data_IF_235070527439
#
_entry.id   IF_235070527439
#
_cell.length_a   1.000
_cell.length_b   1.000
_cell.length_c   1.000
_cell.angle_alpha   90.00
_cell.angle_beta   90.00
_cell.angle_gamma   90.00
#
_symmetry.space_group_name_H-M   'P 1'
#
loop_
_entity.id
_entity.type
_entity.pdbx_description
1 polymer ?
#
# COMPACT_ATOMS: atom_id res chain seq x y z
N UNK A 1 5.15 17.32 -15.31
CA UNK A 1 6.65 18.72 -15.65
C UNK A 1 6.49 19.39 -17.45
N UNK A 2 5.66 18.88 -18.41
CA UNK A 2 5.78 19.83 -19.34
C UNK A 2 4.91 21.06 -19.29
N UNK A 3 3.78 21.23 -18.58
CA UNK A 3 3.16 22.06 -18.59
C UNK A 3 3.21 23.36 -17.34
N UNK A 4 4.00 22.60 -16.36
CA UNK A 4 4.30 23.57 -15.19
C UNK A 4 5.71 23.81 -15.05
N UNK A 5 6.64 23.54 -15.93
CA UNK A 5 7.96 23.94 -16.24
C UNK A 5 8.13 25.38 -17.02
N UNK A 6 7.43 25.81 -17.86
CA UNK A 6 7.39 26.87 -18.16
C UNK A 6 7.03 27.89 -17.18
N UNK A 7 5.80 27.74 -16.35
CA UNK A 7 5.35 28.39 -15.71
C UNK A 7 6.40 28.99 -14.21
N UNK A 8 7.16 27.82 -14.23
CA UNK A 8 7.74 27.70 -12.80
C UNK A 8 8.58 29.10 -12.85
N UNK A 9 9.58 28.53 -14.26
CA UNK A 9 10.80 29.23 -14.43
C UNK A 9 10.56 31.03 -14.62
N UNK A 10 9.71 31.43 -15.04
CA UNK A 10 8.90 32.74 -15.25
C UNK A 10 9.76 33.63 -14.75
N UNK A 11 9.75 33.70 -13.47
CA UNK A 11 10.72 34.85 -12.29
C UNK A 11 12.33 34.10 -12.74
N UNK A 12 12.29 32.87 -13.28
CA UNK A 12 13.96 32.96 -12.51
C UNK A 12 14.77 33.02 -13.77
N UNK A 13 14.40 33.04 -14.89
CA UNK A 13 15.32 32.99 -16.29
C UNK A 13 14.69 34.02 -16.92
N UNK A 14 16.01 34.63 -17.69
CA UNK A 14 16.13 35.44 -18.95
C UNK A 14 15.14 35.38 -20.16
N UNK A 15 14.24 36.52 -20.70
CA UNK A 15 13.64 35.88 -21.48
C UNK A 15 13.81 34.67 -22.80
N UNK A 16 15.03 34.95 -23.18
CA UNK A 16 15.54 33.85 -24.64
C UNK A 16 15.59 32.58 -23.82
N UNK A 17 16.51 32.55 -22.47
CA UNK A 17 16.51 30.79 -22.50
C UNK A 17 15.32 30.39 -21.92
N UNK A 18 14.19 30.99 -21.27
CA UNK A 18 13.18 30.53 -20.82
C UNK A 18 11.93 30.37 -22.11
N UNK A 19 12.34 31.47 -23.23
CA UNK A 19 11.70 31.03 -24.46
C UNK A 19 12.26 29.36 -25.07
N UNK A 20 13.46 29.30 -25.24
CA UNK A 20 14.36 27.63 -25.72
C UNK A 20 13.86 26.68 -24.54
N UNK A 21 13.73 26.77 -23.62
CA UNK A 21 12.67 25.84 -22.79
C UNK A 21 11.23 25.91 -22.78
N UNK A 22 10.76 26.83 -23.04
CA UNK A 22 9.51 26.55 -23.35
C UNK A 22 9.15 25.80 -24.77
N UNK A 23 9.57 26.21 -26.03
CA UNK A 23 10.02 25.54 -27.10
C UNK A 23 10.20 23.87 -26.69
N UNK A 24 11.01 24.02 -25.92
CA UNK A 24 11.24 22.17 -25.90
C UNK A 24 10.10 21.58 -25.10
N UNK A 25 9.26 22.39 -24.02
CA UNK A 25 8.39 21.52 -23.03
C UNK A 25 6.94 21.09 -24.43
N UNK A 26 7.02 22.42 -25.26
CA UNK A 26 5.87 22.25 -26.12
C UNK A 26 6.24 21.15 -27.22
N UNK A 27 7.21 20.87 -27.24
CA UNK A 27 7.73 19.88 -28.23
C UNK A 27 7.40 18.44 -27.24
N UNK A 28 7.63 18.40 -25.93
CA UNK A 28 7.26 16.94 -25.11
C UNK A 28 6.01 17.14 -24.60
N UNK A 29 5.46 18.16 -25.13
CA UNK A 29 3.95 18.15 -24.54
C UNK A 29 3.28 17.33 -25.98
N UNK A 30 3.66 17.66 -27.30
CA UNK A 30 3.20 17.49 -28.56
C UNK A 30 3.32 15.69 -29.02
N UNK A 31 4.52 15.35 -28.54
CA UNK A 31 5.20 13.76 -28.68
C UNK A 31 4.41 13.40 -27.57
N UNK A 32 4.53 13.51 -26.82
CA UNK A 32 3.46 12.92 -25.04
C UNK A 32 1.96 12.80 -25.52
N UNK A 33 1.45 13.47 -26.59
CA UNK A 33 0.11 13.39 -26.67
C UNK A 33 -0.59 11.97 -27.03
N UNK A 34 -1.61 11.83 -26.70
CA UNK A 34 -2.41 10.30 -26.68
C UNK A 34 -2.52 9.98 -28.00
N UNK A 35 -2.41 10.84 -28.99
CA UNK A 35 -2.73 10.63 -30.39
C UNK A 35 -1.89 11.52 -31.18
N UNK A 36 -1.17 10.92 -32.14
CA UNK A 36 0.18 11.75 -32.66
C UNK A 36 -0.28 11.53 -34.47
N UNK A 37 -0.52 13.15 -35.38
CA UNK A 37 -0.52 13.53 -36.17
C UNK A 37 0.51 13.42 -37.07
N UNK A 38 0.72 12.39 -38.35
CA UNK A 38 1.94 12.07 -38.79
C UNK A 38 2.08 13.21 -39.66
N UNK A 39 1.56 13.79 -39.78
CA UNK A 39 1.12 15.05 -40.75
C UNK A 39 2.35 15.76 -40.31
N UNK A 40 2.16 16.58 -38.86
CA UNK A 40 2.85 17.22 -38.05
C UNK A 40 4.24 16.57 -37.99
N UNK A 41 4.80 15.19 -37.99
CA UNK A 41 6.02 15.31 -37.29
C UNK A 41 7.04 15.87 -38.14
N UNK A 42 7.29 16.19 -39.65
CA UNK A 42 8.31 16.47 -40.09
C UNK A 42 8.49 18.17 -39.73
N UNK A 43 7.82 18.78 -39.50
CA UNK A 43 7.42 20.41 -38.60
C UNK A 43 7.96 20.19 -37.21
N UNK A 44 7.72 18.90 -36.43
CA UNK A 44 8.31 19.09 -35.43
C UNK A 44 9.59 18.38 -35.25
N UNK A 45 10.14 18.01 -36.10
CA UNK A 45 11.30 17.26 -36.84
C UNK A 45 12.31 18.82 -36.61
N UNK A 46 11.79 19.69 -37.51
CA UNK A 46 12.86 21.03 -37.69
C UNK A 46 12.36 21.64 -36.65
N UNK A 47 11.56 21.78 -36.13
CA UNK A 47 11.02 22.87 -34.82
C UNK A 47 12.24 22.51 -33.75
N UNK A 48 12.43 20.82 -33.15
CA UNK A 48 13.77 20.58 -32.24
C UNK A 48 14.71 20.63 -32.07
N UNK A 49 15.25 20.79 -34.12
CA UNK A 49 16.92 20.76 -33.96
C UNK A 49 16.66 22.63 -33.85
N UNK A 50 16.16 23.39 -34.16
CA UNK A 50 16.15 24.65 -33.99
C UNK A 50 15.97 25.26 -32.50
N UNK A 51 15.30 24.23 -31.52
CA UNK A 51 15.17 24.74 -30.20
C UNK A 51 16.40 24.14 -29.44
N UNK A 52 17.19 23.00 -29.86
CA UNK A 52 18.39 22.84 -29.43
C UNK A 52 19.39 23.58 -29.89
N UNK A 53 19.56 23.84 -31.10
CA UNK A 53 20.56 25.26 -31.17
C UNK A 53 20.72 26.58 -30.46
N UNK A 54 18.94 26.64 -29.88
CA UNK A 54 18.72 27.68 -29.48
C UNK A 54 18.96 27.71 -27.54
N UNK A 55 18.80 26.24 -27.18
CA UNK A 55 19.69 26.02 -26.03
C UNK A 55 21.11 26.20 -26.24
N UNK A 56 21.80 25.62 -26.88
CA UNK A 56 22.82 25.53 -26.98
C UNK A 56 23.95 27.15 -27.11
N UNK A 57 22.87 28.29 -27.46
CA UNK A 57 23.59 29.50 -27.37
C UNK A 57 23.36 29.91 -25.69
N UNK A 58 22.62 28.75 -24.76
CA UNK A 58 22.38 29.59 -23.67
C UNK A 58 22.66 28.79 -22.46
N UNK A 59 22.85 27.67 -22.59
CA UNK A 59 23.38 26.65 -21.89
C UNK A 59 25.11 26.43 -21.85
N UNK A 60 25.77 25.99 -20.95
CA UNK A 60 27.22 25.37 -20.89
C UNK A 60 26.93 23.90 -21.94
N UNK A 61 27.99 23.63 -22.66
CA UNK A 61 28.25 22.68 -22.85
C UNK A 61 28.52 20.77 -22.13
N UNK A 62 28.69 21.63 -20.80
CA UNK A 62 28.25 20.36 -19.83
C UNK A 62 26.27 20.23 -19.59
N UNK A 63 25.92 21.03 -19.92
CA UNK A 63 24.46 20.73 -20.00
C UNK A 63 23.82 19.57 -21.10
N UNK A 64 24.95 19.57 -22.52
CA UNK A 64 24.05 18.73 -23.60
C UNK A 64 25.18 17.55 -23.56
N UNK A 65 24.82 16.62 -22.63
CA UNK A 65 25.05 15.12 -22.65
C UNK A 65 24.31 14.61 -23.50
N UNK A 66 24.49 13.18 -23.58
CA UNK A 66 23.71 12.05 -24.83
C UNK A 66 22.16 12.49 -24.51
N UNK A 67 21.55 12.41 -23.33
CA UNK A 67 20.19 12.79 -23.03
C UNK A 67 19.77 13.90 -23.77
N UNK A 68 20.35 14.76 -23.84
CA UNK A 68 19.86 16.33 -25.10
C UNK A 68 19.72 15.96 -25.80
N UNK A 69 20.50 15.30 -26.80
CA UNK A 69 21.21 15.06 -27.73
C UNK A 69 20.30 13.77 -28.30
N UNK A 70 19.80 13.23 -27.77
CA UNK A 70 18.64 11.91 -28.02
C UNK A 70 17.31 12.38 -28.31
N UNK A 71 17.06 14.06 -28.04
CA UNK A 71 15.54 14.43 -28.44
C UNK A 71 15.31 14.11 -29.72
N UNK A 72 16.74 15.00 -30.79
CA UNK A 72 16.53 14.45 -32.19
C UNK A 72 15.84 13.48 -32.86
N UNK A 73 15.85 12.76 -31.98
CA UNK A 73 15.66 11.39 -32.76
C UNK A 73 14.22 10.42 -32.27
N UNK A 74 13.53 11.35 -31.02
CA UNK A 74 12.31 11.15 -30.44
C UNK A 74 11.32 10.95 -31.94
N UNK A 75 11.10 12.20 -32.78
CA UNK A 75 10.59 12.15 -33.77
C UNK A 75 9.99 10.97 -34.75
N UNK A 76 11.51 10.77 -35.26
CA UNK A 76 11.55 9.28 -35.78
C UNK A 76 11.17 8.08 -35.23
N UNK A 77 11.71 8.27 -33.86
CA UNK A 77 11.41 6.51 -32.99
C UNK A 77 9.53 6.92 -32.66
N UNK A 78 8.84 8.04 -32.91
CA UNK A 78 7.22 7.97 -32.91
C UNK A 78 6.93 7.63 -34.29
N UNK A 79 7.75 8.45 -35.13
CA UNK A 79 6.98 7.82 -36.74
C UNK A 79 7.12 6.15 -36.30
N UNK A 80 8.29 5.59 -36.14
CA UNK A 80 8.21 4.20 -36.48
C UNK A 80 7.77 3.62 -35.48
N UNK A 81 7.74 3.47 -34.30
CA UNK A 81 6.76 2.65 -33.08
C UNK A 81 5.90 3.73 -32.72
N UNK A 82 5.24 4.35 -33.08
CA UNK A 82 4.05 4.85 -32.50
C UNK A 82 3.85 6.15 -31.84
N UNK A 83 2.74 6.32 -30.70
CA UNK A 83 3.23 7.24 -29.86
C UNK A 83 3.64 6.47 -28.51
N UNK A 84 4.44 7.60 -27.70
CA UNK A 84 5.86 7.60 -26.80
C UNK A 84 5.23 7.25 -25.50
N UNK A 85 4.00 7.55 -25.42
CA UNK A 85 3.35 6.86 -24.03
C UNK A 85 3.60 5.37 -23.76
N UNK A 86 3.02 4.73 -24.62
CA UNK A 86 2.88 3.34 -24.65
C UNK A 86 4.67 2.87 -24.24
N UNK A 87 5.76 3.43 -24.61
CA UNK A 87 7.07 2.88 -24.26
C UNK A 87 8.14 3.62 -23.30
N UNK A 88 6.94 4.28 -22.38
CA UNK A 88 7.71 5.19 -21.19
C UNK A 88 8.22 4.35 -20.25
N UNK A 89 9.56 4.20 -19.61
CA UNK A 89 10.05 2.99 -19.14
C UNK A 89 9.71 3.25 -17.10
N UNK A 90 9.48 4.50 -17.11
CA UNK A 90 8.67 5.09 -16.12
C UNK A 90 7.89 4.22 -15.25
N UNK A 91 6.40 3.38 -16.18
CA UNK A 91 5.68 2.76 -15.20
C UNK A 91 6.52 1.26 -14.76
N UNK A 92 7.21 0.93 -15.73
CA UNK A 92 8.11 -0.74 -16.08
C UNK A 92 9.07 -0.45 -14.28
N UNK A 93 10.15 0.91 -14.50
CA UNK A 93 10.77 1.21 -13.12
C UNK A 93 10.17 1.42 -11.65
N UNK A 94 9.09 1.92 -11.87
CA UNK A 94 8.27 2.03 -10.50
C UNK A 94 8.00 0.67 -10.45
N UNK A 95 7.17 -0.30 -11.20
CA UNK A 95 7.19 -1.63 -10.69
C UNK A 95 7.86 -2.33 -10.65
N UNK A 96 9.06 -2.18 -11.02
CA UNK A 96 10.61 -3.19 -10.41
C UNK A 96 10.71 -2.66 -9.22
N UNK A 97 10.73 -1.05 -8.93
CA UNK A 97 10.81 -0.70 -7.26
C UNK A 97 10.27 -1.38 -6.69
N UNK A 98 9.07 -1.30 -6.69
CA UNK A 98 8.07 -2.31 -6.15
C UNK A 98 8.38 -3.80 -5.66
N UNK A 99 8.65 -4.59 -6.64
CA UNK A 99 8.93 -5.59 -6.79
C UNK A 99 10.44 -5.89 -6.03
N UNK A 100 11.40 -5.27 -6.27
CA UNK A 100 12.92 -5.28 -5.78
C UNK A 100 12.02 -5.19 -4.24
N UNK A 101 10.96 -4.78 -3.58
CA UNK A 101 10.82 -4.54 -2.57
C UNK A 101 10.18 -5.97 -1.62
N UNK A 102 9.81 -6.64 -2.77
CA UNK A 102 9.85 -8.17 -2.50
C UNK A 102 10.63 -9.41 -1.77
N UNK A 103 11.87 -8.96 -2.84
CA UNK A 103 13.05 -10.01 -2.57
C UNK A 103 13.87 -9.49 -1.75
N UNK A 104 13.65 -10.58 -0.42
CA UNK A 104 13.81 -11.01 0.61
C UNK A 104 15.11 -11.55 0.72
N UNK A 105 15.15 -12.65 -0.12
CA UNK A 105 16.18 -13.50 -0.63
C UNK A 105 17.32 -13.20 -1.51
N UNK A 106 17.84 -12.83 -1.75
CA UNK A 106 18.47 -12.49 -3.29
C UNK A 106 19.29 -13.96 -3.87
N UNK A 107 19.46 -15.18 -3.25
CA UNK A 107 19.83 -15.92 -4.07
C UNK A 107 18.41 -16.49 -4.89
N UNK A 108 17.03 -16.02 -4.38
CA UNK A 108 15.95 -17.11 -5.16
C UNK A 108 15.39 -15.60 -5.51
N UNK A 109 15.35 -14.65 -5.80
CA UNK A 109 14.77 -13.03 -6.12
C UNK A 109 12.82 -13.64 -7.03
N UNK A 110 12.84 -14.30 -7.63
CA UNK A 110 11.43 -14.68 -8.48
C UNK A 110 10.75 -15.27 -7.54
N UNK A 111 10.85 -16.49 -6.41
CA UNK A 111 10.72 -17.05 -5.41
C UNK A 111 10.03 -16.38 -4.62
N UNK A 112 10.47 -15.47 -3.92
CA UNK A 112 10.13 -14.06 -3.28
C UNK A 112 9.30 -13.16 -3.70
N UNK A 113 9.43 -13.20 -5.05
CA UNK A 113 8.65 -11.98 -5.85
C UNK A 113 6.89 -12.69 -5.88
N UNK A 114 7.01 -13.92 -6.45
CA UNK A 114 6.16 -14.24 -6.45
C UNK A 114 5.50 -15.37 -5.25
N UNK A 115 5.88 -15.93 -3.82
CA UNK A 115 4.97 -15.57 -2.94
C UNK A 115 4.60 -14.47 -2.24
N UNK A 116 5.59 -13.30 -2.71
CA UNK A 116 4.71 -11.49 -1.93
C UNK A 116 3.62 -11.73 -2.35
N UNK A 117 3.73 -11.55 -3.88
CA UNK A 117 3.14 -11.34 -5.05
C UNK A 117 1.34 -11.88 -4.67
N UNK A 118 1.37 -13.47 -4.24
CA UNK A 118 0.08 -14.23 -4.11
C UNK A 118 -0.28 -13.76 -2.44
N UNK A 119 0.24 -13.57 -1.69
CA UNK A 119 0.12 -12.55 -0.31
C UNK A 119 -0.50 -12.00 -0.71
N UNK A 120 -0.08 -10.92 -1.17
CA UNK A 120 -0.73 -9.15 -1.46
C UNK A 120 -2.11 -9.51 -2.28
N UNK A 121 -2.52 -10.25 -3.26
CA UNK A 121 -3.47 -10.69 -3.76
C UNK A 121 -4.48 -11.44 -2.61
N UNK A 122 -4.07 -12.35 -2.18
CA UNK A 122 -4.68 -13.11 -1.42
C UNK A 122 -5.65 -12.13 -0.25
N UNK A 123 -4.55 -11.18 0.23
CA UNK A 123 -5.13 -9.92 0.86
C UNK A 123 -6.38 -9.16 0.43
N UNK A 124 -6.07 -8.99 -0.90
CA UNK A 124 -6.45 -7.59 -1.30
C UNK A 124 -7.80 -8.81 -1.79
N UNK A 125 -8.02 -9.31 -2.05
CA UNK A 125 -9.09 -10.45 -2.26
C UNK A 125 -10.14 -10.61 -1.08
N UNK A 126 -9.56 -11.19 -0.11
CA UNK A 126 -10.04 -10.81 1.42
C UNK A 126 -10.67 -9.65 1.71
N UNK A 127 -10.29 -8.73 1.38
CA UNK A 127 -10.20 -7.30 1.70
C UNK A 127 -11.67 -6.68 1.30
N UNK A 128 -11.75 -7.10 -0.51
CA UNK A 128 -13.02 -7.40 -1.06
C UNK A 128 -14.21 -7.93 -1.07
N UNK A 129 -13.67 -9.56 -0.42
CA UNK A 129 -14.64 -10.29 -0.69
C UNK A 129 -14.88 -10.91 0.33
N UNK A 130 -14.46 -10.75 1.79
CA UNK A 130 -14.96 -11.37 3.54
C UNK A 130 -15.48 -10.09 3.65
N UNK A 131 -17.47 -11.10 3.65
CA UNK A 131 -18.32 -9.94 4.36
C UNK A 131 -17.69 -10.10 5.76
N UNK A 132 -18.50 -9.22 6.43
CA UNK A 132 -18.44 -8.88 7.76
C UNK A 132 -19.28 -10.05 8.87
N UNK A 133 -19.85 -10.20 8.14
CA UNK A 133 -20.38 -11.55 8.65
C UNK A 133 -19.72 -13.06 8.89
N UNK A 134 -18.42 -13.25 7.83
CA UNK A 134 -17.40 -13.84 8.09
C UNK A 134 -16.65 -13.59 8.91
N UNK A 135 -16.19 -12.38 9.29
CA UNK A 135 -15.43 -12.12 9.84
C UNK A 135 -15.72 -11.64 11.81
N UNK A 136 -16.98 -11.85 12.06
CA UNK A 136 -17.93 -11.60 12.87
C UNK A 136 -17.70 -13.73 13.59
N UNK A 137 -17.95 -14.28 12.33
CA UNK A 137 -17.94 -15.43 13.23
C UNK A 137 -16.15 -15.80 13.12
N UNK A 138 -15.56 -15.80 12.77
CA UNK A 138 -13.96 -15.80 12.88
C UNK A 138 -13.84 -15.44 14.07
N UNK A 139 -14.01 -13.80 14.25
CA UNK A 139 -13.89 -13.56 15.92
C UNK A 139 -14.66 -14.18 16.84
N UNK A 140 -15.58 -14.76 16.52
CA UNK A 140 -16.39 -15.51 17.64
C UNK A 140 -15.62 -16.67 18.06
N UNK A 141 -15.25 -17.10 17.08
CA UNK A 141 -14.36 -18.73 17.18
C UNK A 141 -13.30 -18.43 18.14
N UNK A 142 -12.35 -17.25 17.82
CA UNK A 142 -11.39 -16.70 18.77
C UNK A 142 -11.79 -16.73 20.07
N UNK A 143 -13.05 -16.07 20.47
CA UNK A 143 -13.32 -15.78 21.63
C UNK A 143 -14.13 -16.97 22.33
N UNK A 144 -14.38 -17.85 21.68
CA UNK A 144 -15.00 -19.51 22.09
C UNK A 144 -14.15 -19.69 22.76
N UNK A 145 -12.63 -19.68 22.11
CA UNK A 145 -11.59 -20.75 22.85
C UNK A 145 -10.78 -19.86 23.41
N UNK A 146 -11.01 -18.61 24.07
CA UNK A 146 -9.98 -17.71 24.85
C UNK A 146 -10.36 -17.87 26.34
N UNK A 147 -9.48 -18.63 27.35
CA UNK A 147 -10.09 -18.89 28.37
C UNK A 147 -10.31 -17.61 29.63
N UNK A 148 -9.88 -16.37 29.24
CA UNK A 148 -10.35 -15.00 29.86
C UNK A 148 -11.52 -14.62 29.35
N UNK A 149 -12.83 -15.21 28.37
CA UNK A 149 -13.57 -14.74 27.44
C UNK A 149 -15.07 -15.95 28.33
N UNK A 150 -14.30 -16.57 28.67
CA UNK A 150 -15.15 -18.35 29.52
C UNK A 150 -16.41 -17.86 30.39
N UNK A 151 -15.87 -16.94 31.40
CA UNK A 151 -16.93 -16.14 32.08
C UNK A 151 -18.07 -15.43 31.92
N UNK A 152 -17.37 -14.45 30.66
CA UNK A 152 -18.17 -13.94 29.88
C UNK A 152 -19.48 -14.15 28.69
N UNK A 153 -18.85 -15.77 28.79
CA UNK A 153 -20.11 -16.47 27.16
C UNK A 153 -21.18 -17.08 28.34
N UNK A 154 -20.40 -17.76 29.78
CA UNK A 154 -21.42 -17.93 30.71
C UNK A 154 -22.66 -17.16 31.31
N UNK A 155 -21.80 -15.52 31.54
CA UNK A 155 -22.70 -14.66 32.02
C UNK A 155 -23.87 -13.84 31.16
N UNK A 156 -23.84 -14.37 29.70
CA UNK A 156 -23.98 -13.56 28.61
C UNK A 156 -25.30 -14.87 28.21
N UNK A 157 -24.99 -15.98 28.57
CA UNK A 157 -25.95 -17.02 28.55
C UNK A 157 -27.08 -17.23 29.36
N UNK A 158 -26.75 -16.69 30.56
CA UNK A 158 -27.29 -16.42 31.70
C UNK A 158 -28.62 -15.27 31.52
N UNK A 159 -27.80 -14.29 30.98
CA UNK A 159 -28.82 -12.98 30.25
C UNK A 159 -29.39 -13.59 29.03
N UNK A 160 -29.18 -14.14 28.24
CA UNK A 160 -30.46 -14.55 27.47
C UNK A 160 -31.11 -15.23 28.26
N UNK A 161 -31.12 -16.51 28.73
CA UNK A 161 -31.83 -17.12 29.38
C UNK A 161 -32.82 -16.37 30.63
N UNK A 162 -32.37 -15.40 30.87
CA UNK A 162 -33.69 -14.27 32.55
C UNK A 162 -34.30 -13.40 31.21
N UNK A 163 -33.57 -13.23 30.22
CA UNK A 163 -34.64 -11.95 29.26
C UNK A 163 -35.17 -12.90 28.63
N UNK A 164 -35.16 -13.49 27.98
CA UNK A 164 -35.91 -14.68 26.69
C UNK A 164 -36.89 -15.80 27.72
N UNK A 165 -37.49 -16.13 28.85
CA UNK A 165 -37.66 -17.21 29.91
C UNK A 165 -38.17 -18.11 28.81
N UNK A 166 -39.32 -17.94 28.12
CA UNK A 166 -40.27 -18.84 27.00
C UNK A 166 -38.83 -19.56 26.31
N UNK A 167 -37.87 -18.90 25.79
CA UNK A 167 -37.18 -19.93 25.24
C UNK A 167 -35.99 -20.92 26.21
N UNK A 168 -35.88 -20.72 27.16
CA UNK A 168 -35.04 -21.09 28.25
C UNK A 168 -34.88 -22.68 27.97
N UNK A 169 -35.86 -23.12 27.68
CA UNK A 169 -35.31 -25.02 27.02
C UNK A 169 -35.39 -25.02 25.45
N UNK A 170 -35.00 -24.45 24.53
CA UNK A 170 -34.43 -24.28 23.43
C UNK A 170 -33.33 -24.38 22.97
N UNK A 171 -32.08 -24.98 23.26
CA UNK A 171 -31.01 -24.94 23.24
C UNK A 171 -29.94 -24.94 22.24
N UNK A 172 -30.86 -24.64 20.74
CA UNK A 172 -30.58 -24.37 19.41
C UNK A 172 -30.89 -22.67 19.07
N UNK A 173 -31.84 -22.31 19.74
CA UNK A 173 -32.11 -20.83 19.81
C UNK A 173 -31.41 -20.18 20.79
N UNK A 174 -30.83 -20.76 21.61
CA UNK A 174 -29.86 -19.80 22.63
C UNK A 174 -28.66 -19.81 22.08
N UNK A 175 -28.17 -21.18 21.81
CA UNK A 175 -26.81 -20.60 20.79
C UNK A 175 -27.25 -19.70 19.71
N UNK A 176 -28.01 -20.14 18.34
CA UNK A 176 -28.13 -19.03 17.38
C UNK A 176 -28.11 -17.38 18.52
N UNK A 177 -28.97 -16.70 19.32
CA UNK A 177 -29.09 -15.87 19.74
C UNK A 177 -27.53 -15.50 20.61
N UNK A 178 -27.26 -16.08 20.93
CA UNK A 178 -25.21 -16.09 21.74
C UNK A 178 -24.71 -15.55 20.51
N UNK A 179 -24.56 -16.47 19.42
CA UNK A 179 -23.45 -16.50 18.31
C UNK A 179 -24.21 -14.68 17.81
N UNK A 180 -24.88 -14.49 17.48
CA UNK A 180 -25.46 -13.60 16.65
C UNK A 180 -25.51 -11.93 17.37
N UNK A 181 -25.23 -11.98 19.06
CA UNK A 181 -25.27 -10.87 20.18
C UNK A 181 -24.10 -11.11 20.89
N UNK A 182 -23.49 -11.73 20.74
CA UNK A 182 -22.06 -11.91 21.73
C UNK A 182 -21.07 -10.64 21.46
N UNK A 183 -20.33 -10.42 20.48
CA UNK A 183 -19.87 -9.72 20.67
C UNK A 183 -20.19 -8.23 20.87
N UNK A 184 -21.44 -7.88 20.22
CA UNK A 184 -21.28 -6.42 20.77
C UNK A 184 -22.39 -6.52 22.48
N UNK A 185 -22.25 -7.82 22.90
CA UNK A 185 -22.67 -7.29 24.49
C UNK A 185 -21.93 -7.58 25.48
N UNK A 186 -20.67 -8.14 24.68
CA UNK A 186 -19.12 -8.32 25.33
C UNK A 186 -18.75 -6.72 25.39
N UNK A 187 -18.51 -6.42 24.26
CA UNK A 187 -17.72 -4.85 23.66
C UNK A 187 -18.62 -3.92 25.09
N UNK A 188 -20.10 -4.00 25.11
CA UNK A 188 -20.56 -3.18 25.94
C UNK A 188 -20.20 -3.45 27.56
N UNK A 189 -20.53 -4.76 27.68
CA UNK A 189 -19.94 -5.21 28.97
C UNK A 189 -18.25 -5.03 29.89
N UNK A 190 -17.74 -4.98 28.62
CA UNK A 190 -16.20 -4.48 29.17
C UNK A 190 -15.95 -2.91 29.20
N UNK A 191 -16.75 -2.28 28.55
CA UNK A 191 -16.56 -0.69 28.44
C UNK A 191 -17.88 -0.31 29.70
N UNK A 192 -18.48 -0.46 30.12
CA UNK A 192 -19.18 -0.22 31.52
C UNK A 192 -18.14 -0.69 32.62
N UNK A 193 -17.74 -2.39 32.58
CA UNK A 193 -16.41 -2.22 33.58
C UNK A 193 -15.48 -1.58 33.54
N UNK A 194 -14.93 -0.64 32.84
CA UNK A 194 -14.09 0.00 32.48
C UNK A 194 -14.14 1.65 33.22
N UNK A 195 -15.34 1.96 33.48
CA UNK A 195 -16.00 3.09 33.90
C UNK A 195 -15.84 3.06 35.45
N UNK A 196 -15.85 1.66 36.32
CA UNK A 196 -15.47 2.15 37.43
C UNK A 196 -13.89 1.98 38.43
N UNK A 197 -13.86 2.43 39.04
CA UNK A 197 -12.29 2.39 39.79
C UNK A 197 -11.26 1.57 39.79
N UNK A 198 -12.06 0.74 39.58
CA UNK A 198 -11.20 -0.76 40.26
C UNK A 198 -11.30 -2.25 38.80
N UNK A 199 -10.97 -1.67 38.10
CA UNK A 199 -11.34 -2.93 36.31
C UNK A 199 -10.11 -3.80 36.53
N UNK A 200 -10.66 -4.77 37.01
CA UNK A 200 -9.56 -6.32 36.57
C UNK A 200 -9.43 -6.49 35.44
N UNK A 201 -10.00 -5.54 34.33
CA UNK A 201 -9.97 -6.23 33.17
C UNK A 201 -8.85 -5.91 32.60
N UNK A 202 -7.70 -6.78 31.90
CA UNK A 202 -6.78 -6.90 31.08
C UNK A 202 -6.45 -5.86 30.09
N UNK A 203 -5.44 -5.19 29.59
CA UNK A 203 -5.37 -4.89 28.58
C UNK A 203 -5.68 -5.26 27.52
N UNK A 204 -5.06 -6.59 27.08
CA UNK A 204 -5.57 -7.50 26.21
C UNK A 204 -6.78 -7.55 25.77
N UNK A 205 -7.62 -8.25 26.77
CA UNK A 205 -8.74 -8.60 26.81
C UNK A 205 -9.35 -7.24 26.07
N UNK A 206 -9.24 -6.40 26.61
CA UNK A 206 -9.94 -4.85 26.32
C UNK A 206 -9.84 -5.01 24.29
N UNK A 207 -8.74 -4.93 23.84
CA UNK A 207 -8.34 -5.57 22.79
C UNK A 207 -9.21 -6.54 21.83
N UNK A 208 -9.24 -7.55 23.00
CA UNK A 208 -10.32 -8.51 22.24
C UNK A 208 -12.29 -8.09 22.11
N UNK A 209 -11.83 -7.61 23.10
CA UNK A 209 -13.75 -7.02 23.58
C UNK A 209 -14.12 -5.76 22.27
N UNK A 210 -13.01 -5.47 21.69
CA UNK A 210 -13.12 -4.25 20.63
C UNK A 210 -13.71 -4.46 19.49
N UNK A 211 -13.26 -5.93 19.07
CA UNK A 211 -13.48 -6.29 17.61
C UNK A 211 -11.81 -5.93 16.87
N UNK A 212 -12.05 -6.84 15.60
CA UNK A 212 -10.75 -6.56 14.67
C UNK A 212 -10.74 -5.56 13.87
N UNK A 213 -9.87 -4.75 14.38
CA UNK A 213 -9.75 -3.67 13.85
C UNK A 213 -8.67 -3.88 12.47
N UNK A 214 -10.05 -2.95 11.33
CA UNK A 214 -9.49 -3.03 9.77
C UNK A 214 -8.27 -1.69 9.48
N UNK A 215 -8.28 -0.62 10.63
CA UNK A 215 -6.66 0.07 10.59
C UNK A 215 -5.84 -0.43 11.11
N UNK A 216 -5.04 -1.40 10.39
CA UNK A 216 -3.88 -2.12 11.10
C UNK A 216 -2.63 -1.26 10.81
N UNK A 217 -2.01 -0.85 11.94
CA UNK A 217 -0.88 0.33 11.60
C UNK A 217 0.41 -0.61 10.78
N UNK A 218 0.68 0.03 10.09
CA UNK A 218 1.88 -0.31 8.59
C UNK A 218 3.32 -0.27 9.61
N UNK A 219 4.01 -0.43 10.58
CA UNK A 219 5.43 0.32 11.05
C UNK A 219 6.20 -0.15 9.40
N UNK A 220 7.06 0.68 9.21
CA UNK A 220 8.19 0.38 7.91
C UNK A 220 9.49 -0.33 8.99
N UNK A 221 9.89 0.09 10.06
CA UNK A 221 11.10 -0.90 10.57
C UNK A 221 10.57 -1.06 11.93
N UNK A 222 11.10 -1.67 12.65
CA UNK A 222 11.39 -0.80 14.28
C UNK A 222 12.99 -2.19 14.61
N UNK A 223 13.04 -1.14 15.77
CA UNK A 223 14.97 -1.26 16.03
C UNK A 223 15.26 -2.56 17.30
N UNK A 224 15.51 -3.52 17.35
CA UNK A 224 15.79 -4.36 18.22
C UNK A 224 17.23 -4.56 18.54
N UNK A 225 17.86 -4.22 20.09
CA UNK A 225 19.33 -3.96 20.13
C UNK A 225 20.20 -3.89 18.73
N UNK A 226 19.97 -1.99 18.43
CA UNK A 226 20.69 -1.89 17.55
C UNK A 226 20.91 -2.48 16.29
N UNK A 227 20.17 -3.40 15.80
CA UNK A 227 20.31 -4.20 14.26
C UNK A 227 18.75 -3.45 13.79
N UNK A 228 18.96 -3.69 12.46
CA UNK A 228 17.73 -2.75 11.70
C UNK A 228 17.32 -4.13 11.22
N UNK A 229 16.94 -4.79 11.72
CA UNK A 229 16.41 -6.19 11.24
C UNK A 229 14.79 -6.01 10.69
N UNK A 230 14.94 -5.95 9.04
CA UNK A 230 13.46 -5.96 8.25
C UNK A 230 12.59 -7.43 8.32
N UNK A 231 11.93 -7.64 9.72
CA UNK A 231 10.99 -8.70 9.69
C UNK A 231 9.63 -8.04 9.12
N UNK A 232 9.11 -8.89 8.36
CA UNK A 232 6.84 -8.81 8.73
C UNK A 232 6.67 -9.51 9.77
N UNK A 233 6.42 -9.01 10.95
CA UNK A 233 6.12 -9.92 12.19
C UNK A 233 4.66 -9.28 12.11
N UNK A 234 3.23 -9.89 12.53
CA UNK A 234 2.64 -9.52 13.20
C UNK A 234 2.87 -9.95 14.78
N UNK A 235 2.58 -8.93 15.33
CA UNK A 235 3.06 -8.35 16.82
C UNK A 235 1.48 -8.51 17.33
N UNK A 236 0.63 -9.38 17.46
CA UNK A 236 0.10 -9.78 18.90
C UNK A 236 0.58 -10.10 19.84
N UNK A 237 0.19 -9.78 21.43
CA UNK A 237 0.62 -9.69 22.49
C UNK A 237 0.51 -11.57 22.61
N UNK A 238 1.94 -11.97 23.03
CA UNK A 238 1.58 -13.51 23.80
C UNK A 238 1.20 -14.27 22.48
N UNK A 239 2.48 -14.79 21.62
CA UNK A 239 2.74 -16.46 21.32
C UNK A 239 3.91 -16.59 20.19
N UNK A 240 5.26 -16.89 20.95
CA UNK A 240 6.31 -17.00 19.96
C UNK A 240 5.99 -18.37 19.51
N UNK A 241 6.26 -18.36 17.68
CA UNK A 241 6.45 -19.64 17.26
C UNK A 241 7.71 -19.17 16.21
N UNK A 242 8.79 -19.66 17.14
CA UNK A 242 10.39 -19.75 16.53
C UNK A 242 10.12 -21.01 15.72
N UNK A 243 10.30 -20.82 14.37
CA UNK A 243 11.24 -21.00 13.24
C UNK A 243 12.55 -20.92 13.26
N UNK A 244 13.42 -21.05 13.71
CA UNK A 244 14.87 -20.91 13.56
C UNK A 244 16.00 -21.99 12.67
N UNK A 245 16.79 -20.79 12.38
CA UNK A 245 18.06 -21.25 11.42
C UNK A 245 19.07 -19.93 11.53
N UNK A 246 19.88 -20.48 12.80
CA UNK A 246 21.00 -19.50 13.01
C UNK A 246 22.27 -19.73 11.91
N UNK A 247 23.12 -18.44 11.61
CA UNK A 247 24.31 -18.55 11.69
C UNK A 247 25.37 -16.98 12.10
N UNK A 248 26.09 -17.63 12.53
CA UNK A 248 27.15 -16.67 13.54
C UNK A 248 27.85 -15.65 13.01
N UNK A 249 28.49 -15.01 13.26
CA UNK A 249 29.72 -14.18 12.99
C UNK A 249 29.97 -12.13 13.29
N UNK A 250 30.05 -12.23 14.36
CA UNK A 250 31.96 -12.28 14.59
C UNK A 250 32.39 -11.22 13.76
N UNK A 251 33.24 -10.22 14.38
CA UNK A 251 34.15 -9.37 14.44
C UNK A 251 33.85 -8.09 14.54
#
# INVERSE_FOLDING_TARGET
MQQLLPVAIRSILEKPARYAITRLCFFFNAICAKTVDVSKLDKLEEDVVVTLCLLEKYFPPSFFDIMVHLVVHLVRQVRLCGPVYFRWMYPFERYMKVLKGYVQNRTHPEGCIAERYIAEEAVEFCTQHLSDDLLNEAHLYVLENTEEVLPYIEQHMIHIKTAYPKFRKRTKWLQDKHNSTFIQWLRFKVQSELEEDNHGVSENFRWLAAGPNMAVPLYRSYLIKGMTNLFWLLKSNKYFLLTTRCIVVGR
#
